data_IF_994220435795
#
_entry.id   IF_994220435795
#
_cell.length_a   1.000
_cell.length_b   1.000
_cell.length_c   1.000
_cell.angle_alpha   90.00
_cell.angle_beta   90.00
_cell.angle_gamma   90.00
#
_symmetry.space_group_name_H-M   'P 1'
#
loop_
_entity.id
_entity.type
_entity.pdbx_description
1 polymer ?
#
# COMPACT_ATOMS: atom_id res chain seq x y z
N UNK A 1 -84.88 33.27 -74.84
CA UNK A 1 -84.41 33.11 -76.55
C UNK A 1 -84.71 31.41 -77.02
N UNK A 2 -85.74 31.15 -77.28
CA UNK A 2 -86.74 30.37 -78.80
C UNK A 2 -85.91 28.55 -78.00
N UNK A 3 -87.03 27.79 -77.28
CA UNK A 3 -87.79 26.45 -77.34
C UNK A 3 -89.00 26.75 -77.58
N UNK A 4 -90.23 27.72 -78.28
CA UNK A 4 -91.13 26.53 -79.44
C UNK A 4 -92.02 26.16 -78.26
N UNK A 5 -92.91 26.49 -78.81
CA UNK A 5 -94.86 26.22 -78.44
C UNK A 5 -94.30 24.80 -79.98
N UNK A 6 -94.93 23.58 -80.02
CA UNK A 6 -95.40 22.78 -80.39
C UNK A 6 -96.48 21.77 -79.12
N UNK A 7 -97.64 22.21 -78.91
CA UNK A 7 -98.53 21.85 -78.30
C UNK A 7 -98.92 20.65 -79.49
N UNK A 8 -98.17 19.23 -79.84
CA UNK A 8 -98.93 18.02 -80.45
C UNK A 8 -99.39 17.01 -79.87
N UNK A 9 -101.03 17.00 -79.80
CA UNK A 9 -101.46 16.17 -79.31
C UNK A 9 -101.31 15.31 -80.12
N UNK A 10 -100.72 14.19 -79.94
CA UNK A 10 -100.38 12.96 -80.51
C UNK A 10 -100.33 11.52 -80.04
N UNK A 11 -101.38 10.89 -79.46
CA UNK A 11 -102.13 9.62 -78.82
C UNK A 11 -101.03 9.81 -77.61
N UNK A 12 -101.72 10.11 -76.63
CA UNK A 12 -101.78 9.66 -74.95
C UNK A 12 -102.40 8.61 -75.18
N UNK A 13 -102.00 6.60 -75.26
CA UNK A 13 -102.41 5.66 -75.05
C UNK A 13 -102.44 5.81 -73.41
N UNK A 14 -103.95 5.23 -73.21
CA UNK A 14 -103.68 4.55 -71.64
C UNK A 14 -102.76 4.09 -70.71
N UNK A 15 -101.94 3.63 -71.33
CA UNK A 15 -100.39 3.08 -70.96
C UNK A 15 -99.12 3.86 -70.73
N UNK A 16 -99.18 4.92 -71.71
CA UNK A 16 -98.28 6.07 -71.10
C UNK A 16 -98.46 6.96 -70.15
N UNK A 17 -99.39 7.06 -70.36
CA UNK A 17 -100.68 8.19 -69.04
C UNK A 17 -100.45 7.40 -67.55
N UNK A 18 -100.55 6.06 -67.27
CA UNK A 18 -99.84 4.67 -66.38
C UNK A 18 -98.57 4.87 -66.08
N UNK A 19 -97.87 4.54 -67.27
CA UNK A 19 -96.09 4.35 -66.84
C UNK A 19 -95.66 5.88 -66.22
N UNK A 20 -96.19 6.87 -67.14
CA UNK A 20 -95.85 7.95 -66.38
C UNK A 20 -96.06 8.35 -65.22
N UNK A 21 -97.08 8.38 -64.81
CA UNK A 21 -97.79 8.35 -63.13
C UNK A 21 -96.58 7.33 -62.40
N UNK A 22 -96.93 5.75 -62.45
CA UNK A 22 -95.58 4.79 -62.03
C UNK A 22 -94.13 5.42 -61.56
N UNK A 23 -93.74 6.24 -62.98
CA UNK A 23 -92.20 6.83 -62.85
C UNK A 23 -92.51 7.70 -61.50
N UNK A 24 -93.86 8.93 -61.84
CA UNK A 24 -93.49 9.93 -60.78
C UNK A 24 -93.83 9.51 -59.51
N UNK A 25 -94.85 8.33 -58.89
CA UNK A 25 -94.66 7.56 -57.94
C UNK A 25 -93.60 6.84 -57.51
N UNK A 26 -92.66 6.38 -58.18
CA UNK A 26 -91.46 5.97 -58.12
C UNK A 26 -89.92 6.98 -57.92
N UNK A 27 -90.55 8.03 -58.42
CA UNK A 27 -89.48 9.10 -58.17
C UNK A 27 -89.95 9.79 -56.87
N UNK A 28 -91.41 9.69 -56.44
CA UNK A 28 -91.88 10.32 -55.19
C UNK A 28 -91.38 9.44 -53.74
N UNK A 29 -91.43 8.67 -53.83
CA UNK A 29 -91.19 7.27 -52.94
C UNK A 29 -89.32 7.19 -52.63
N UNK A 30 -88.67 7.54 -54.07
CA UNK A 30 -87.23 7.97 -54.11
C UNK A 30 -86.40 9.02 -53.63
N UNK A 31 -87.56 10.23 -53.74
CA UNK A 31 -87.11 11.47 -52.74
C UNK A 31 -87.77 11.46 -51.60
N UNK A 32 -88.53 10.55 -51.60
CA UNK A 32 -89.23 10.43 -50.00
C UNK A 32 -87.90 9.73 -48.95
N UNK A 33 -87.34 8.36 -49.73
CA UNK A 33 -86.31 7.36 -49.42
C UNK A 33 -84.73 8.90 -48.96
N UNK A 34 -84.84 9.55 -50.02
CA UNK A 34 -83.59 10.35 -49.76
C UNK A 34 -84.11 11.55 -48.51
N UNK A 35 -84.98 11.68 -48.52
CA UNK A 35 -85.35 12.79 -47.61
C UNK A 35 -85.51 12.38 -46.22
N UNK A 36 -85.98 10.85 -46.22
CA UNK A 36 -85.95 10.54 -44.86
C UNK A 36 -83.94 10.27 -44.64
N UNK A 37 -83.47 9.62 -44.92
CA UNK A 37 -81.86 9.55 -45.31
C UNK A 37 -81.05 11.02 -44.93
N UNK A 38 -81.08 11.81 -45.05
CA UNK A 38 -80.98 13.62 -44.79
C UNK A 38 -81.68 13.86 -43.46
N UNK A 39 -83.10 13.79 -42.98
CA UNK A 39 -83.51 14.43 -41.70
C UNK A 39 -83.06 13.13 -40.74
N UNK A 40 -82.63 11.96 -40.64
CA UNK A 40 -82.21 10.99 -40.11
C UNK A 40 -80.54 11.79 -39.58
N UNK A 41 -79.76 11.95 -40.61
CA UNK A 41 -78.68 12.69 -40.61
C UNK A 41 -78.60 14.19 -39.98
N UNK A 42 -79.20 14.72 -40.36
CA UNK A 42 -79.77 16.36 -39.79
C UNK A 42 -79.82 16.02 -37.90
N UNK A 43 -80.81 14.83 -37.84
CA UNK A 43 -80.71 14.57 -36.27
C UNK A 43 -79.89 14.12 -35.56
N UNK A 44 -78.75 13.29 -36.54
CA UNK A 44 -77.92 13.11 -35.78
C UNK A 44 -76.39 14.09 -35.24
N UNK A 45 -76.49 15.22 -36.56
CA UNK A 45 -75.47 16.34 -36.45
C UNK A 45 -76.26 17.11 -35.27
N UNK A 46 -76.93 17.20 -35.56
CA UNK A 46 -77.98 18.07 -34.14
C UNK A 46 -77.75 17.25 -32.80
N UNK A 47 -77.94 16.00 -32.68
CA UNK A 47 -77.06 15.38 -31.09
C UNK A 47 -75.85 15.73 -30.98
N UNK A 48 -74.67 15.35 -32.21
CA UNK A 48 -73.56 15.42 -32.00
C UNK A 48 -73.15 17.43 -31.77
N UNK A 49 -73.72 18.22 -32.37
CA UNK A 49 -73.50 19.65 -31.92
C UNK A 49 -73.80 19.80 -30.66
N UNK A 50 -75.59 19.52 -30.26
CA UNK A 50 -75.31 19.50 -28.80
C UNK A 50 -74.62 18.48 -27.85
N UNK A 51 -73.93 17.60 -28.15
CA UNK A 51 -72.80 17.38 -27.25
C UNK A 51 -71.44 18.37 -27.31
N UNK A 52 -70.78 18.81 -28.52
CA UNK A 52 -69.81 20.00 -28.85
C UNK A 52 -70.45 21.43 -27.55
N UNK A 53 -71.81 21.38 -28.11
CA UNK A 53 -72.13 22.82 -27.52
C UNK A 53 -72.17 22.77 -25.83
N UNK A 54 -72.23 21.54 -25.37
CA UNK A 54 -72.10 21.23 -23.71
C UNK A 54 -71.07 21.13 -23.03
N UNK A 55 -69.95 20.77 -24.33
CA UNK A 55 -68.39 20.54 -24.13
C UNK A 55 -67.76 21.60 -23.44
N UNK A 56 -68.28 22.53 -24.29
CA UNK A 56 -67.38 24.53 -24.39
C UNK A 56 -67.06 24.92 -23.66
N UNK A 57 -68.16 25.08 -22.47
CA UNK A 57 -68.33 25.77 -21.24
C UNK A 57 -67.03 24.87 -20.39
N UNK A 58 -66.84 23.47 -20.29
CA UNK A 58 -65.96 22.66 -20.05
C UNK A 58 -64.68 22.95 -20.22
N UNK A 59 -64.38 22.99 -21.51
CA UNK A 59 -63.13 23.93 -22.09
C UNK A 59 -63.14 25.14 -21.77
N UNK A 60 -63.70 25.85 -21.54
CA UNK A 60 -63.51 27.33 -21.20
C UNK A 60 -63.13 27.58 -19.15
N UNK A 61 -63.58 26.50 -18.90
CA UNK A 61 -63.37 26.11 -17.49
C UNK A 61 -61.77 26.19 -17.64
N UNK A 62 -61.45 24.84 -17.95
CA UNK A 62 -60.08 24.06 -18.30
C UNK A 62 -59.43 25.09 -18.51
N UNK A 63 -59.80 25.83 -19.83
CA UNK A 63 -58.94 27.17 -20.48
C UNK A 63 -57.99 27.83 -19.24
N UNK A 64 -59.20 28.28 -18.60
CA UNK A 64 -59.29 29.48 -17.75
C UNK A 64 -58.47 28.93 -16.43
N UNK A 65 -58.24 27.62 -16.12
CA UNK A 65 -58.05 26.94 -14.91
C UNK A 65 -56.05 26.60 -15.17
N UNK A 66 -56.20 26.33 -17.11
CA UNK A 66 -54.58 25.86 -16.90
C UNK A 66 -54.16 27.89 -17.61
N UNK A 67 -54.59 28.62 -17.92
CA UNK A 67 -54.22 29.78 -18.18
C UNK A 67 -53.74 30.35 -16.31
N UNK A 68 -54.47 30.12 -15.16
CA UNK A 68 -53.99 30.67 -14.05
C UNK A 68 -52.96 29.52 -13.34
N UNK A 69 -52.79 28.16 -14.01
CA UNK A 69 -51.54 27.23 -13.46
C UNK A 69 -50.35 27.94 -14.40
N UNK A 70 -50.32 28.41 -15.99
CA UNK A 70 -49.29 28.72 -15.88
C UNK A 70 -48.84 29.48 -15.14
N UNK A 71 -49.86 30.99 -14.84
CA UNK A 71 -49.55 31.91 -13.89
C UNK A 71 -48.65 31.30 -12.76
N UNK A 72 -49.33 30.76 -12.46
CA UNK A 72 -48.47 30.57 -10.83
C UNK A 72 -47.29 29.65 -11.27
N UNK A 73 -46.99 28.39 -11.77
CA UNK A 73 -45.90 27.86 -12.17
C UNK A 73 -44.62 29.54 -12.48
N UNK A 74 -45.38 30.39 -13.66
CA UNK A 74 -43.80 31.37 -13.99
C UNK A 74 -43.60 32.40 -13.02
N UNK A 75 -44.57 32.03 -11.86
CA UNK A 75 -44.92 33.01 -10.99
C UNK A 75 -43.90 32.36 -9.82
N UNK A 76 -44.02 30.84 -9.32
CA UNK A 76 -43.07 29.86 -8.63
C UNK A 76 -41.58 30.11 -9.52
N UNK A 77 -41.83 29.67 -10.21
CA UNK A 77 -40.08 29.52 -11.31
C UNK A 77 -39.56 30.51 -11.23
N UNK A 78 -40.18 32.02 -11.31
CA UNK A 78 -39.10 33.48 -10.76
C UNK A 78 -38.65 33.64 -9.20
N UNK A 79 -40.17 32.76 -8.42
CA UNK A 79 -39.39 32.85 -7.07
C UNK A 79 -38.63 32.10 -6.90
N UNK A 80 -38.23 31.00 -7.04
CA UNK A 80 -37.17 30.37 -6.92
C UNK A 80 -36.03 30.54 -7.86
N UNK A 81 -36.21 30.86 -8.56
CA UNK A 81 -34.56 31.76 -9.32
C UNK A 81 -34.18 32.69 -8.38
N UNK A 82 -35.21 33.54 -8.14
CA UNK A 82 -34.65 34.66 -6.97
C UNK A 82 -34.25 34.68 -5.65
N UNK A 83 -34.88 33.36 -5.50
CA UNK A 83 -34.08 32.87 -4.11
C UNK A 83 -32.99 32.26 -4.11
N UNK A 84 -32.86 30.95 -5.19
CA UNK A 84 -31.57 30.41 -5.92
C UNK A 84 -30.77 31.51 -6.02
N UNK A 85 -30.90 32.65 -6.99
CA UNK A 85 -29.93 33.58 -6.84
C UNK A 85 -29.11 34.50 -5.65
N UNK A 86 -29.78 34.47 -4.88
CA UNK A 86 -29.71 35.24 -3.31
C UNK A 86 -29.20 34.52 -2.52
N UNK A 87 -29.35 32.82 -2.60
CA UNK A 87 -28.67 31.81 -1.94
C UNK A 87 -27.56 31.03 -2.05
N UNK A 88 -26.83 31.81 -3.56
CA UNK A 88 -25.62 31.79 -4.39
C UNK A 88 -24.62 32.68 -3.78
N UNK A 89 -25.14 33.52 -3.77
CA UNK A 89 -24.61 35.27 -3.03
C UNK A 89 -24.20 35.06 -1.77
N UNK A 90 -25.62 34.66 -1.17
CA UNK A 90 -24.95 34.02 0.48
C UNK A 90 -24.04 33.07 0.24
N UNK A 91 -23.59 31.98 -0.27
CA UNK A 91 -23.01 30.93 0.14
C UNK A 91 -21.51 31.62 -0.56
N UNK A 92 -21.76 32.20 -1.85
CA UNK A 92 -20.02 32.62 -1.69
C UNK A 92 -19.41 33.86 -0.88
N UNK A 93 -20.53 34.91 0.03
CA UNK A 93 -19.64 35.19 0.68
C UNK A 93 -19.69 34.99 2.17
N UNK A 94 -20.27 33.93 2.96
CA UNK A 94 -20.33 32.87 3.07
C UNK A 94 -18.66 32.00 3.45
N UNK A 95 -18.39 31.83 2.00
CA UNK A 95 -17.13 30.66 1.51
C UNK A 95 -15.92 31.75 1.65
N UNK A 96 -16.23 32.83 1.19
CA UNK A 96 -14.97 34.05 1.14
C UNK A 96 -14.94 34.41 2.73
N UNK A 97 -16.06 34.97 3.69
CA UNK A 97 -15.75 34.96 4.87
C UNK A 97 -14.85 33.80 5.86
N UNK A 98 -15.35 32.56 5.31
CA UNK A 98 -14.68 31.40 5.74
C UNK A 98 -13.17 31.39 5.74
N UNK A 99 -12.82 31.60 4.17
CA UNK A 99 -11.53 31.69 3.51
C UNK A 99 -11.05 32.84 4.04
N UNK A 100 -11.29 34.08 4.25
CA UNK A 100 -10.57 35.04 5.28
C UNK A 100 -10.11 34.59 6.78
N UNK A 101 -11.41 33.86 7.32
CA UNK A 101 -11.21 33.29 8.99
C UNK A 101 -10.03 32.60 9.09
N UNK A 102 -10.14 31.19 8.17
CA UNK A 102 -8.74 30.47 8.09
C UNK A 102 -7.38 31.41 7.92
N UNK A 103 -7.06 31.94 6.92
CA UNK A 103 -6.20 33.23 6.60
C UNK A 103 -5.73 33.82 8.14
N UNK A 104 -6.68 34.42 8.61
CA UNK A 104 -6.62 35.64 9.58
C UNK A 104 -5.88 34.04 10.93
N UNK A 105 -6.72 33.08 10.85
CA UNK A 105 -5.74 32.26 12.07
C UNK A 105 -4.71 31.67 11.30
N UNK A 106 -4.20 30.93 10.13
CA UNK A 106 -3.02 30.53 9.49
C UNK A 106 -1.93 31.81 9.87
N UNK A 107 -2.01 33.12 10.10
CA UNK A 107 -1.21 34.14 10.08
C UNK A 107 -0.75 33.93 11.41
N UNK A 108 -1.73 34.14 12.41
CA UNK A 108 -2.08 34.38 13.79
C UNK A 108 -0.93 32.90 14.15
N UNK A 109 -1.17 31.83 13.77
CA UNK A 109 -0.47 30.34 14.06
C UNK A 109 0.90 30.45 14.04
N UNK A 110 1.29 30.95 12.50
CA UNK A 110 2.88 31.38 11.47
C UNK A 110 3.40 32.17 13.40
N UNK A 111 2.75 33.02 13.29
CA UNK A 111 3.48 33.81 14.09
C UNK A 111 3.93 33.23 16.09
N UNK A 112 2.60 32.58 16.27
CA UNK A 112 2.75 31.77 17.63
C UNK A 112 3.84 31.17 17.54
N UNK A 113 3.85 30.24 16.40
CA UNK A 113 5.06 29.50 15.92
C UNK A 113 6.25 29.93 15.79
N UNK A 114 6.48 30.63 15.45
CA UNK A 114 7.45 31.54 14.97
C UNK A 114 8.08 31.94 16.46
N UNK A 115 7.52 32.59 16.69
CA UNK A 115 7.76 32.78 18.59
C UNK A 115 7.95 31.70 19.42
N UNK A 116 7.28 30.76 19.53
CA UNK A 116 7.02 29.23 20.47
C UNK A 116 8.20 28.56 20.25
N UNK A 117 8.71 28.52 18.88
CA UNK A 117 9.93 27.86 18.32
C UNK A 117 11.18 28.65 19.07
N UNK A 118 11.22 29.85 18.55
CA UNK A 118 12.41 30.20 18.95
C UNK A 118 12.32 30.21 21.01
N UNK A 119 11.64 30.06 21.70
CA UNK A 119 11.31 30.34 22.86
C UNK A 119 11.96 29.14 23.02
N UNK A 120 11.27 27.95 22.65
CA UNK A 120 11.68 26.46 23.05
C UNK A 120 13.08 25.99 22.43
N UNK A 121 13.38 26.54 21.81
CA UNK A 121 15.10 26.37 21.33
C UNK A 121 16.07 27.11 22.45
N UNK A 122 15.67 28.44 23.05
CA UNK A 122 16.37 29.14 24.20
C UNK A 122 16.25 28.59 25.21
N UNK A 123 14.99 26.95 25.41
CA UNK A 123 14.88 26.46 27.06
C UNK A 123 15.13 25.47 26.33
N UNK A 124 16.04 25.03 25.66
CA UNK A 124 16.35 23.56 24.78
C UNK A 124 14.93 22.36 25.23
N UNK A 125 13.64 22.98 25.10
CA UNK A 125 12.96 21.97 24.71
C UNK A 125 12.25 21.54 23.46
N UNK A 126 13.24 20.55 23.18
CA UNK A 126 13.12 20.05 21.85
C UNK A 126 12.03 20.04 21.01
N UNK A 127 11.05 19.01 21.77
CA UNK A 127 9.64 18.57 21.80
C UNK A 127 8.74 19.63 21.66
N UNK A 128 8.39 20.70 22.03
CA UNK A 128 7.58 21.85 21.98
C UNK A 128 8.05 22.48 20.94
N UNK A 129 9.51 22.47 20.76
CA UNK A 129 9.55 23.13 19.47
C UNK A 129 9.35 22.51 18.05
N UNK A 130 9.53 20.99 17.96
CA UNK A 130 9.01 20.54 17.15
C UNK A 130 7.99 20.20 17.11
N UNK A 131 6.57 20.35 18.06
CA UNK A 131 5.52 20.36 17.96
C UNK A 131 4.85 21.77 17.35
N UNK A 132 5.40 22.62 17.40
CA UNK A 132 5.39 23.85 16.78
C UNK A 132 5.86 24.40 15.31
N UNK A 133 7.03 23.07 14.73
CA UNK A 133 7.33 22.91 13.53
C UNK A 133 6.39 22.15 12.98
N UNK A 134 5.96 21.14 13.47
CA UNK A 134 4.76 20.45 12.84
C UNK A 134 4.05 21.14 12.56
N UNK A 135 3.09 21.88 13.19
CA UNK A 135 2.05 22.66 13.03
C UNK A 135 2.49 23.37 11.78
N UNK A 136 3.68 24.20 11.84
CA UNK A 136 3.57 24.85 10.72
C UNK A 136 3.93 24.31 9.15
N UNK A 137 4.72 22.74 9.44
CA UNK A 137 4.71 21.87 8.51
C UNK A 137 3.43 21.75 7.77
N UNK A 138 2.54 21.30 8.64
CA UNK A 138 1.00 20.77 8.18
C UNK A 138 0.02 21.92 7.89
N UNK A 139 0.17 23.39 7.56
CA UNK A 139 -0.02 24.82 7.01
C UNK A 139 0.27 24.50 5.23
N UNK A 140 -0.40 25.38 4.83
CA UNK A 140 -0.25 25.46 3.70
C UNK A 140 0.81 26.76 2.74
N UNK A 141 1.86 26.51 3.17
CA UNK A 141 3.08 27.26 2.67
C UNK A 141 2.83 28.03 1.67
N UNK A 142 1.99 27.49 0.59
CA UNK A 142 1.46 28.26 -0.30
C UNK A 142 0.75 29.27 -0.81
N UNK A 143 -0.39 29.26 0.49
CA UNK A 143 -1.00 30.44 0.61
C UNK A 143 -1.13 31.27 1.66
N UNK A 144 -0.12 31.00 2.32
CA UNK A 144 1.10 31.72 3.74
C UNK A 144 1.90 32.31 3.12
N UNK A 145 2.54 32.08 1.50
CA UNK A 145 3.26 33.09 0.89
C UNK A 145 2.73 34.19 -0.24
N UNK A 146 1.47 34.06 -0.48
CA UNK A 146 0.61 34.41 -1.43
C UNK A 146 0.04 35.67 0.02
N UNK A 147 -0.54 35.21 1.27
CA UNK A 147 -0.95 36.12 1.86
C UNK A 147 -0.01 36.68 2.76
N UNK A 148 1.85 36.63 2.70
CA UNK A 148 2.70 37.64 2.63
C UNK A 148 2.53 38.95 1.99
N UNK A 149 2.83 38.17 0.48
CA UNK A 149 2.24 39.36 -0.30
C UNK A 149 1.26 40.24 -0.75
N UNK A 150 0.20 40.07 -0.44
CA UNK A 150 -0.94 40.49 -0.56
C UNK A 150 -1.37 41.73 0.35
N UNK A 151 -0.83 41.55 1.49
CA UNK A 151 -0.65 42.24 3.33
C UNK A 151 0.60 43.08 3.19
N UNK A 152 0.47 44.47 3.12
CA UNK A 152 0.84 45.58 3.09
C UNK A 152 1.63 45.66 4.74
N UNK A 153 1.46 44.57 5.55
CA UNK A 153 1.90 44.17 6.80
C UNK A 153 2.89 43.20 6.44
N UNK A 154 2.80 42.67 5.18
CA UNK A 154 4.04 41.79 4.78
C UNK A 154 5.32 41.50 5.31
N UNK A 155 6.21 42.28 5.67
CA UNK A 155 7.49 41.89 6.11
C UNK A 155 7.67 41.47 7.36
N UNK A 156 6.54 41.32 8.31
CA UNK A 156 6.87 40.96 10.07
C UNK A 156 6.33 39.27 9.76
N UNK A 157 4.97 39.18 8.67
CA UNK A 157 5.11 37.87 8.62
C UNK A 157 6.27 37.52 8.16
N UNK A 158 6.80 37.37 6.81
CA UNK A 158 7.71 37.37 6.02
C UNK A 158 8.99 36.81 6.77
N UNK A 159 9.29 37.78 7.70
CA UNK A 159 10.42 37.58 8.91
C UNK A 159 10.35 36.53 9.67
N UNK A 160 8.96 36.40 9.99
CA UNK A 160 8.19 35.06 11.09
C UNK A 160 8.23 33.71 10.16
N UNK A 161 8.36 33.57 9.03
CA UNK A 161 8.25 32.36 8.08
C UNK A 161 10.23 32.39 8.16
N UNK A 162 10.57 33.66 7.90
CA UNK A 162 12.10 33.18 7.74
C UNK A 162 12.56 32.82 9.06
N UNK A 163 12.55 33.38 9.90
CA UNK A 163 13.03 32.46 11.45
C UNK A 163 12.55 31.13 11.46
N UNK A 164 11.10 30.72 11.17
CA UNK A 164 11.05 29.70 11.42
C UNK A 164 11.29 28.64 10.69
N UNK A 165 11.70 28.98 9.20
CA UNK A 165 12.38 28.28 8.35
C UNK A 165 13.99 27.88 9.10
N UNK A 166 14.23 28.90 9.21
CA UNK A 166 15.90 28.66 9.79
C UNK A 166 16.14 27.98 10.99
N UNK A 167 15.32 28.22 12.15
CA UNK A 167 14.39 27.69 13.34
C UNK A 167 14.37 25.94 12.84
N UNK A 168 13.52 25.35 11.79
CA UNK A 168 13.35 24.10 11.56
C UNK A 168 14.70 23.53 11.01
N UNK A 169 15.65 24.49 10.13
CA UNK A 169 16.44 23.59 9.66
C UNK A 169 17.67 23.61 11.22
N UNK A 170 18.10 24.10 11.73
CA UNK A 170 18.72 24.12 13.23
C UNK A 170 18.08 22.92 14.14
N UNK A 171 16.82 22.76 14.16
CA UNK A 171 16.34 22.05 14.97
C UNK A 171 16.67 20.66 14.27
N UNK A 172 16.46 20.03 13.04
CA UNK A 172 16.53 18.90 12.16
C UNK A 172 17.97 18.60 12.85
N UNK A 173 19.12 19.56 12.52
CA UNK A 173 20.36 19.33 12.87
C UNK A 173 20.87 18.98 14.27
N UNK A 174 20.65 19.71 15.14
CA UNK A 174 20.61 19.46 17.06
C UNK A 174 19.80 18.07 17.24
N UNK A 175 18.50 17.64 16.68
CA UNK A 175 17.93 16.36 16.78
C UNK A 175 19.11 15.31 16.25
N UNK A 176 19.04 15.42 15.61
CA UNK A 176 20.20 14.80 14.55
C UNK A 176 21.70 14.46 15.23
N UNK A 177 22.10 15.14 16.08
CA UNK A 177 23.53 14.97 16.84
C UNK A 177 23.02 14.70 18.23
N UNK A 178 21.70 15.02 18.87
CA UNK A 178 21.38 14.81 20.09
C UNK A 178 20.99 13.10 20.23
N UNK A 179 20.53 12.84 18.88
CA UNK A 179 20.09 11.25 18.57
C UNK A 179 21.32 10.35 18.89
N UNK A 180 21.78 10.89 18.03
CA UNK A 180 23.53 9.85 17.81
C UNK A 180 24.57 10.26 18.88
N UNK A 181 24.33 11.32 19.85
CA UNK A 181 24.98 11.22 21.03
C UNK A 181 24.30 10.45 22.11
N UNK A 182 22.53 10.33 22.21
CA UNK A 182 21.93 9.45 22.96
C UNK A 182 22.26 7.82 22.48
N UNK A 183 22.69 7.41 20.90
CA UNK A 183 22.92 6.31 20.82
C UNK A 183 23.86 5.97 21.52
N UNK A 184 25.34 6.77 21.21
CA UNK A 184 26.67 6.89 21.53
C UNK A 184 26.68 6.47 23.37
N UNK A 185 25.76 7.09 24.19
CA UNK A 185 26.26 7.13 25.75
C UNK A 185 24.87 5.87 25.88
N UNK A 186 24.37 5.17 25.14
CA UNK A 186 23.20 4.12 25.31
C UNK A 186 21.96 4.17 26.17
N UNK A 187 21.70 5.32 25.88
CA UNK A 187 20.11 5.82 26.17
C UNK A 187 19.19 5.63 25.84
N UNK A 188 18.74 4.72 25.89
CA UNK A 188 17.40 3.84 25.50
C UNK A 188 16.26 5.14 25.29
N UNK A 189 16.40 5.18 26.26
CA UNK A 189 14.81 6.73 26.83
C UNK A 189 14.82 7.59 26.01
N UNK A 190 16.03 8.32 26.30
CA UNK A 190 16.94 9.29 25.21
C UNK A 190 16.51 9.29 23.47
N UNK A 191 17.46 8.05 23.29
CA UNK A 191 16.95 7.35 21.87
C UNK A 191 15.60 7.26 21.65
N UNK A 192 14.67 7.11 22.84
CA UNK A 192 13.19 7.05 21.67
C UNK A 192 12.63 8.16 21.87
N UNK A 193 13.27 8.97 22.74
CA UNK A 193 12.44 10.59 22.98
C UNK A 193 12.82 11.63 21.62
N UNK A 194 14.08 11.24 21.41
CA UNK A 194 14.41 12.07 19.94
C UNK A 194 13.93 11.31 18.41
N UNK A 195 13.61 9.87 18.66
CA UNK A 195 13.35 9.55 17.80
C UNK A 195 11.80 9.72 17.16
N UNK A 196 10.74 10.01 18.35
CA UNK A 196 9.46 10.32 18.41
C UNK A 196 9.51 11.80 17.66
N UNK A 197 10.78 12.32 17.08
CA UNK A 197 10.64 13.93 17.10
C UNK A 197 10.77 13.89 15.39
N UNK A 198 11.30 13.04 14.77
CA UNK A 198 11.67 13.20 13.32
C UNK A 198 10.54 12.87 12.22
N UNK A 199 9.64 12.28 13.09
CA UNK A 199 8.51 12.56 11.97
C UNK A 199 7.84 13.66 12.15
N UNK A 200 7.98 14.54 12.94
CA UNK A 200 7.32 15.84 13.57
C UNK A 200 8.16 17.25 12.78
N UNK A 201 8.77 16.71 12.44
CA UNK A 201 10.18 17.61 11.83
C UNK A 201 9.98 17.36 10.17
N UNK A 202 9.42 16.09 9.23
CA UNK A 202 8.86 15.89 8.16
C UNK A 202 9.97 14.74 7.67
N UNK A 203 11.42 14.27 8.43
CA UNK A 203 12.58 13.46 8.79
C UNK A 203 12.33 12.03 8.93
N UNK A 204 10.72 11.67 8.41
CA UNK A 204 10.63 9.92 8.79
C UNK A 204 11.93 9.29 7.97
N UNK A 205 12.04 9.71 7.16
CA UNK A 205 13.08 8.65 6.41
C UNK A 205 14.23 8.01 6.35
N UNK A 206 14.32 9.45 7.26
CA UNK A 206 15.98 9.87 7.94
C UNK A 206 16.17 8.86 9.33
N UNK A 207 14.76 9.14 10.35
CA UNK A 207 15.08 8.48 11.68
C UNK A 207 14.51 7.63 11.54
N UNK A 208 13.93 6.53 10.54
CA UNK A 208 13.98 5.26 10.55
C UNK A 208 15.62 4.84 9.94
N UNK A 209 16.24 5.07 9.21
CA UNK A 209 17.39 4.54 8.45
C UNK A 209 18.48 5.05 9.79
N UNK A 210 18.25 6.18 11.04
CA UNK A 210 19.45 6.20 12.11
C UNK A 210 18.92 5.07 13.11
N UNK A 211 17.73 5.00 13.15
CA UNK A 211 17.29 4.06 14.45
C UNK A 211 17.37 2.51 13.83
N UNK A 212 17.39 1.89 12.47
CA UNK A 212 17.77 0.93 11.87
C UNK A 212 18.86 0.40 12.29
N UNK A 213 20.26 1.72 11.70
CA UNK A 213 21.25 1.50 12.17
C UNK A 213 21.77 1.10 13.78
N UNK A 214 20.94 2.32 14.62
CA UNK A 214 21.14 2.09 15.76
C UNK A 214 20.57 0.26 16.34
N UNK A 215 19.50 -0.20 16.03
CA UNK A 215 19.29 -1.77 16.14
C UNK A 215 20.34 -2.81 15.81
N UNK A 216 20.73 -2.59 14.65
CA UNK A 216 21.31 -3.64 13.71
C UNK A 216 22.79 -3.27 14.29
N UNK A 217 23.57 -1.98 15.25
CA UNK A 217 24.13 -2.04 16.19
C UNK A 217 24.42 -2.78 17.23
N UNK A 218 23.30 -2.92 18.01
CA UNK A 218 22.19 -3.16 18.93
C UNK A 218 22.58 -5.07 19.00
N UNK A 219 21.94 -5.19 17.72
CA UNK A 219 21.87 -6.52 17.45
C UNK A 219 23.54 -7.51 17.26
N UNK A 220 23.96 -6.68 16.45
CA UNK A 220 25.67 -7.08 16.09
C UNK A 220 26.14 -7.03 17.97
N UNK A 221 26.41 -6.34 18.67
CA UNK A 221 26.45 -6.42 19.85
C UNK A 221 26.05 -7.43 20.31
N UNK A 222 24.70 -8.23 21.02
CA UNK A 222 24.49 -9.45 21.37
C UNK A 222 24.66 -10.20 20.65
N UNK A 223 24.90 -10.29 19.32
CA UNK A 223 25.40 -11.33 18.46
C UNK A 223 26.90 -11.65 19.09
N UNK A 224 27.20 -10.69 19.09
CA UNK A 224 28.68 -10.92 19.08
C UNK A 224 29.43 -11.55 20.49
N UNK A 225 28.29 -11.15 21.67
CA UNK A 225 28.54 -11.57 23.15
C UNK A 225 27.95 -13.05 23.62
N UNK A 226 26.81 -13.08 22.32
CA UNK A 226 27.08 -14.57 22.44
C UNK A 226 27.80 -15.65 22.01
N UNK A 227 27.95 -14.94 20.74
CA UNK A 227 29.12 -16.38 20.08
C UNK A 227 30.59 -16.41 20.33
N UNK A 228 31.07 -15.32 21.10
CA UNK A 228 31.94 -15.25 22.10
C UNK A 228 31.69 -16.13 23.91
N UNK A 229 30.21 -15.84 24.12
CA UNK A 229 29.82 -17.15 24.89
C UNK A 229 30.42 -18.25 24.53
N UNK A 230 29.55 -19.03 23.70
CA UNK A 230 29.74 -20.47 23.06
C UNK A 230 31.11 -20.59 22.60
N UNK A 231 32.18 -19.80 22.07
CA UNK A 231 33.35 -20.42 21.66
C UNK A 231 34.40 -20.46 22.95
N UNK A 232 33.81 -19.36 23.76
CA UNK A 232 34.54 -19.58 25.37
C UNK A 232 34.35 -21.43 25.63
N UNK A 233 32.98 -21.60 25.91
CA UNK A 233 32.28 -23.08 26.41
C UNK A 233 32.79 -23.96 25.27
N UNK A 234 33.23 -24.12 24.16
CA UNK A 234 33.78 -24.90 23.41
C UNK A 234 35.09 -25.45 23.81
N UNK A 235 35.84 -24.59 24.33
CA UNK A 235 37.12 -24.99 24.34
C UNK A 235 37.10 -25.95 25.86
N UNK A 236 36.32 -25.60 27.11
CA UNK A 236 36.63 -26.44 28.48
C UNK A 236 36.10 -27.06 28.32
N UNK A 237 35.66 -28.41 27.58
CA UNK A 237 35.37 -30.08 28.43
C UNK A 237 34.70 -30.63 27.15
N UNK A 238 35.63 -31.55 26.58
CA UNK A 238 35.21 -32.84 25.43
C UNK A 238 34.51 -33.86 26.15
N UNK A 239 33.68 -33.55 26.99
CA UNK A 239 32.65 -34.61 27.80
C UNK A 239 31.30 -33.82 28.14
N UNK A 240 30.95 -32.47 27.00
CA UNK A 240 30.01 -32.51 28.01
C UNK A 240 29.05 -32.09 26.25
N UNK A 241 27.79 -32.88 26.54
CA UNK A 241 27.03 -33.32 25.06
C UNK A 241 26.52 -32.15 24.20
N UNK A 242 25.96 -30.84 25.38
CA UNK A 242 26.04 -29.66 25.22
C UNK A 242 26.72 -29.16 24.24
N UNK A 243 28.01 -29.08 23.93
CA UNK A 243 29.09 -28.49 22.87
C UNK A 243 28.60 -28.28 21.69
N UNK A 244 27.63 -30.06 21.52
CA UNK A 244 27.23 -30.16 20.23
C UNK A 244 26.10 -29.45 19.37
N UNK A 245 25.54 -28.54 20.44
CA UNK A 245 24.41 -27.88 20.02
C UNK A 245 24.55 -26.55 20.09
N UNK A 246 25.92 -25.56 20.66
CA UNK A 246 25.88 -24.55 21.06
C UNK A 246 25.94 -23.67 19.96
N UNK A 247 26.10 -23.91 18.64
CA UNK A 247 26.15 -23.01 17.47
C UNK A 247 24.78 -23.05 16.56
N UNK A 248 24.09 -24.11 16.72
CA UNK A 248 22.61 -23.78 17.24
C UNK A 248 21.97 -23.50 17.89
N UNK A 249 22.14 -22.70 19.08
CA UNK A 249 21.52 -22.19 20.65
C UNK A 249 21.71 -20.91 20.07
N UNK A 250 23.41 -20.82 19.65
CA UNK A 250 23.53 -19.20 19.37
C UNK A 250 22.63 -18.63 18.52
N UNK A 251 22.75 -19.40 17.11
CA UNK A 251 21.59 -18.96 16.03
C UNK A 251 20.22 -18.78 16.56
N UNK A 252 19.58 -19.31 17.56
CA UNK A 252 18.04 -19.56 18.04
C UNK A 252 18.15 -18.25 18.93
N UNK A 253 19.06 -17.64 19.66
CA UNK A 253 19.51 -16.43 20.29
C UNK A 253 19.13 -15.35 19.85
N UNK A 254 20.09 -15.57 18.38
CA UNK A 254 20.06 -14.21 17.03
C UNK A 254 18.07 -14.34 16.73
N UNK A 255 17.84 -15.08 16.67
CA UNK A 255 16.42 -15.02 15.73
C UNK A 255 15.77 -14.93 16.74
N UNK A 256 15.62 -15.14 18.05
CA UNK A 256 14.71 -14.77 19.19
C UNK A 256 14.80 -13.30 19.20
N UNK A 257 16.34 -12.63 19.32
CA UNK A 257 16.53 -11.62 19.74
C UNK A 257 16.25 -10.43 18.28
N UNK A 258 16.33 -11.08 17.03
CA UNK A 258 15.24 -10.25 16.09
C UNK A 258 14.10 -9.95 16.65
N UNK A 259 13.23 -11.15 16.85
CA UNK A 259 11.97 -11.24 16.94
C UNK A 259 11.35 -10.35 18.30
N UNK A 260 12.43 -10.45 19.20
CA UNK A 260 11.68 -9.01 20.22
C UNK A 260 12.36 -8.02 20.23
N UNK A 261 12.95 -7.49 19.41
CA UNK A 261 13.36 -6.35 18.84
C UNK A 261 12.09 -5.55 18.16
N UNK A 262 11.84 -6.33 17.46
CA UNK A 262 10.96 -5.97 16.41
C UNK A 262 9.22 -6.24 17.08
N UNK A 263 9.04 -7.08 18.24
CA UNK A 263 7.79 -6.73 19.09
C UNK A 263 8.01 -5.74 19.94
N UNK A 264 8.92 -5.16 20.49
CA UNK A 264 9.39 -4.07 21.57
C UNK A 264 8.93 -2.61 20.59
N UNK A 265 9.77 -2.95 19.69
CA UNK A 265 9.90 -1.47 18.89
C UNK A 265 8.69 -1.31 17.72
N UNK A 266 7.77 -2.44 17.35
CA UNK A 266 6.89 -1.92 16.42
C UNK A 266 5.91 -0.92 16.61
N UNK A 267 5.27 -1.08 17.87
CA UNK A 267 4.64 -0.33 18.72
C UNK A 267 4.82 1.55 18.51
N UNK A 268 5.75 1.78 19.13
CA UNK A 268 6.32 3.13 18.53
C UNK A 268 6.90 3.25 17.51
N UNK A 269 7.17 2.55 16.42
CA UNK A 269 7.35 2.93 14.45
C UNK A 269 5.70 2.90 14.28
N UNK A 270 4.82 2.17 14.39
CA UNK A 270 3.39 2.13 14.29
C UNK A 270 2.72 3.61 14.61
N UNK A 271 2.68 4.18 15.48
CA UNK A 271 2.03 4.95 16.46
C UNK A 271 3.05 6.46 15.87
N UNK A 272 3.93 6.79 15.89
CA UNK A 272 4.54 8.11 15.42
C UNK A 272 4.88 8.13 13.99
N UNK A 273 5.19 6.91 13.07
CA UNK A 273 5.74 7.20 11.72
C UNK A 273 4.61 6.55 11.16
N UNK A 274 3.75 5.48 11.34
CA UNK A 274 2.32 5.26 10.42
C UNK A 274 2.63 3.71 10.45
N UNK A 275 1.15 2.92 9.91
CA UNK A 275 1.23 1.71 9.22
C UNK A 275 2.34 1.70 8.25
N UNK A 276 3.09 0.22 8.64
CA UNK A 276 3.74 -0.31 7.46
C UNK A 276 5.05 0.09 7.59
N UNK A 277 5.97 1.32 8.06
CA UNK A 277 6.85 1.88 7.95
C UNK A 277 8.16 1.09 8.52
N UNK A 278 7.54 -0.05 9.54
CA UNK A 278 8.25 -1.23 10.24
C UNK A 278 8.91 -1.42 9.26
N UNK A 279 8.56 -2.17 8.08
CA UNK A 279 8.93 -2.99 6.97
C UNK A 279 10.40 -2.51 6.70
N UNK A 280 10.52 -0.93 6.84
CA UNK A 280 11.83 -0.74 6.71
C UNK A 280 12.73 -0.59 7.46
N UNK A 281 12.69 -0.95 8.74
CA UNK A 281 13.42 -1.52 10.13
C UNK A 281 13.78 -2.93 9.82
N UNK A 282 12.64 -3.78 9.29
CA UNK A 282 13.06 -5.39 9.46
C UNK A 282 13.80 -5.59 8.09
N UNK A 283 13.56 -4.69 7.36
CA UNK A 283 14.59 -4.88 5.85
C UNK A 283 16.25 -5.10 6.68
N UNK A 284 16.96 -3.69 6.84
CA UNK A 284 17.71 -3.22 7.79
C UNK A 284 17.53 -4.58 9.00
N UNK A 285 17.11 -5.08 9.71
CA UNK A 285 17.11 -5.88 10.50
C UNK A 285 17.51 -7.43 9.46
N UNK A 286 17.07 -7.57 8.89
CA UNK A 286 17.22 -8.86 8.25
C UNK A 286 18.60 -9.02 7.27
N UNK A 287 19.29 -7.66 6.97
CA UNK A 287 20.31 -7.84 6.30
C UNK A 287 21.40 -7.97 7.28
N UNK A 288 21.33 -7.49 8.83
CA UNK A 288 22.23 -7.57 10.12
C UNK A 288 22.39 -8.74 10.67
N UNK A 289 20.81 -9.87 10.52
CA UNK A 289 20.85 -10.89 10.85
C UNK A 289 21.33 -11.91 9.81
N UNK A 290 21.44 -11.80 8.58
CA UNK A 290 22.43 -12.46 7.45
C UNK A 290 23.70 -12.63 7.57
N UNK A 291 24.30 -11.75 7.77
CA UNK A 291 25.67 -10.79 8.22
C UNK A 291 26.13 -11.72 9.42
N UNK A 292 25.41 -11.83 10.73
CA UNK A 292 25.50 -12.48 12.07
C UNK A 292 25.64 -13.84 11.93
N UNK A 293 24.63 -14.58 11.51
CA UNK A 293 23.93 -15.82 11.19
C UNK A 293 25.37 -16.30 10.81
N UNK A 294 25.61 -15.63 9.09
CA UNK A 294 27.16 -15.81 8.20
C UNK A 294 28.42 -16.02 9.08
N UNK A 295 28.52 -14.99 10.75
CA UNK A 295 29.75 -15.06 11.56
C UNK A 295 29.70 -16.29 12.29
N UNK A 296 28.34 -16.50 12.92
CA UNK A 296 28.28 -17.97 13.93
C UNK A 296 28.45 -19.48 12.60
N UNK A 297 28.04 -18.92 11.94
CA UNK A 297 28.72 -20.48 10.88
C UNK A 297 30.07 -20.46 10.39
N UNK A 298 30.75 -19.48 10.08
CA UNK A 298 32.14 -18.98 10.03
C UNK A 298 33.06 -19.64 11.25
N UNK A 299 32.43 -19.17 12.18
CA UNK A 299 33.54 -19.91 13.02
C UNK A 299 32.72 -21.12 13.98
N UNK A 300 31.59 -21.79 13.35
CA UNK A 300 31.18 -22.81 13.38
C UNK A 300 32.31 -23.69 12.65
N UNK A 301 32.16 -23.45 11.10
CA UNK A 301 33.12 -24.12 10.38
C UNK A 301 34.85 -24.60 10.84
N UNK A 302 35.16 -23.02 11.58
CA UNK A 302 36.43 -23.05 12.34
C UNK A 302 36.56 -24.04 13.36
N UNK A 303 35.82 -23.52 14.19
CA UNK A 303 36.19 -24.35 15.28
C UNK A 303 35.95 -25.89 14.84
N UNK A 304 35.11 -26.36 14.61
CA UNK A 304 34.51 -27.97 14.21
C UNK A 304 36.04 -28.60 13.02
N UNK A 305 36.80 -27.51 12.41
CA UNK A 305 37.68 -28.16 11.48
C UNK A 305 37.18 -29.07 10.57
N UNK A 306 35.66 -27.98 9.71
CA UNK A 306 35.07 -28.86 8.96
C UNK A 306 35.66 -29.04 7.55
N UNK A 307 36.74 -27.59 7.17
CA UNK A 307 37.65 -28.20 6.24
C UNK A 307 38.63 -29.30 6.25
N UNK A 308 39.27 -29.90 7.24
CA UNK A 308 39.82 -30.94 7.25
C UNK A 308 38.97 -31.65 7.45
N UNK A 309 37.90 -32.19 8.15
CA UNK A 309 36.89 -33.58 7.90
C UNK A 309 36.53 -33.52 6.19
N UNK A 310 36.46 -32.33 5.52
CA UNK A 310 36.32 -32.53 4.09
C UNK A 310 37.26 -33.27 3.32
N UNK A 311 38.53 -32.70 3.36
CA UNK A 311 39.47 -33.13 2.94
C UNK A 311 40.10 -34.55 3.22
N UNK A 312 39.48 -34.88 4.64
CA UNK A 312 39.55 -36.74 4.85
C UNK A 312 38.99 -37.36 4.33
N UNK A 313 37.75 -37.09 4.03
CA UNK A 313 36.46 -37.97 3.46
C UNK A 313 36.73 -37.66 2.14
N UNK A 314 37.45 -36.86 1.27
CA UNK A 314 37.87 -36.64 -0.07
C UNK A 314 39.13 -37.76 0.10
N UNK A 315 39.77 -37.88 0.27
CA UNK A 315 41.18 -38.71 0.36
C UNK A 315 40.50 -39.97 0.39
N UNK A 316 39.66 -40.45 1.86
CA UNK A 316 39.29 -41.35 1.79
C UNK A 316 38.47 -42.39 0.84
N UNK A 317 37.55 -41.28 -0.23
CA UNK A 317 37.12 -41.76 -1.34
C UNK A 317 37.77 -42.00 -2.40
N UNK A 318 39.03 -41.16 -2.39
CA UNK A 318 39.82 -41.40 -3.54
C UNK A 318 40.86 -42.77 -3.31
N UNK A 319 41.17 -42.78 -1.82
CA UNK A 319 41.72 -43.83 -1.82
C UNK A 319 40.68 -45.13 -1.74
N UNK A 320 39.84 -45.03 -1.54
CA UNK A 320 38.34 -46.39 -1.83
C UNK A 320 38.16 -46.77 -3.11
N UNK A 321 38.25 -45.46 -4.30
CA UNK A 321 38.33 -45.63 -5.54
C UNK A 321 39.64 -46.39 -6.34
N UNK A 322 40.74 -46.27 -5.47
CA UNK A 322 41.92 -46.59 -6.25
C UNK A 322 42.10 -48.19 -5.69
N UNK A 323 41.30 -48.46 -4.75
CA UNK A 323 41.42 -50.05 -4.21
C UNK A 323 41.01 -50.44 -5.11
N UNK A 324 39.42 -49.94 -5.15
CA UNK A 324 38.51 -50.70 -6.24
C UNK A 324 39.54 -51.52 -7.81
N UNK A 325 40.66 -50.42 -8.19
CA UNK A 325 41.06 -50.46 -9.60
C UNK A 325 42.40 -51.38 -9.06
N UNK A 326 42.86 -51.33 -8.09
CA UNK A 326 44.31 -52.52 -7.99
C UNK A 326 43.59 -53.83 -7.54
N UNK A 327 42.31 -53.72 -7.29
CA UNK A 327 41.89 -55.32 -6.62
C UNK A 327 41.79 -56.37 -8.09
N UNK A 328 41.79 -55.77 -9.39
CA UNK A 328 41.32 -56.39 -10.83
C UNK A 328 42.97 -56.88 -11.27
N UNK A 329 43.94 -56.27 -10.87
CA UNK A 329 45.46 -56.57 -11.69
C UNK A 329 46.65 -57.44 -10.63
N UNK A 330 45.99 -58.72 -9.70
CA UNK A 330 46.63 -59.60 -9.50
C UNK A 330 46.39 -61.33 -10.20
N UNK A 331 47.32 -61.24 -11.03
CA UNK A 331 47.10 -62.74 -11.47
C UNK A 331 48.56 -62.75 -12.98
N UNK A 332 49.12 -63.96 -12.64
CA UNK A 332 50.78 -64.17 -13.16
C UNK A 332 51.58 -63.60 -12.83
N UNK A 333 53.30 -64.18 -11.95
CA UNK A 333 53.47 -65.56 -12.33
C UNK A 333 54.62 -65.34 -11.79
N UNK A 334 55.05 -66.74 -10.73
CA UNK A 334 55.55 -68.23 -11.04
C UNK A 334 57.03 -67.99 -11.01
N UNK A 335 57.44 -68.66 -10.03
CA UNK A 335 58.64 -69.12 -9.90
C UNK A 335 60.09 -68.54 -10.12
N UNK A 336 61.35 -67.99 -9.53
CA UNK A 336 62.65 -68.63 -9.41
C UNK A 336 63.73 -68.86 -8.04
N UNK A 337 64.06 -69.81 -7.54
CA UNK A 337 65.14 -70.45 -6.88
C UNK A 337 66.52 -69.76 -6.94
N UNK A 338 66.93 -69.77 -5.64
CA UNK A 338 68.18 -70.06 -5.18
C UNK A 338 69.35 -69.07 -4.69
N UNK A 339 69.92 -69.57 -3.20
CA UNK A 339 71.06 -69.50 -2.71
C UNK A 339 71.63 -67.62 -2.58
N UNK A 340 71.83 -67.44 -1.34
CA UNK A 340 72.46 -68.13 -0.44
C UNK A 340 73.99 -67.57 0.16
N UNK A 341 74.12 -66.86 1.19
CA UNK A 341 75.65 -66.94 2.04
C UNK A 341 75.29 -65.71 3.31
N UNK A 342 76.31 -66.13 3.65
CA UNK A 342 76.20 -65.73 5.71
C UNK A 342 77.02 -64.55 6.41
N UNK A 343 76.78 -63.81 7.14
CA UNK A 343 77.92 -63.35 8.41
C UNK A 343 78.05 -61.71 7.85
N UNK A 344 77.89 -61.40 8.98
CA UNK A 344 78.80 -59.88 8.98
C UNK A 344 77.94 -59.32 10.36
N UNK A 345 78.30 -59.47 11.66
CA UNK A 345 77.53 -58.27 12.29
C UNK A 345 78.41 -56.24 12.14
N UNK A 346 77.94 -55.66 12.50
CA UNK A 346 78.17 -54.37 12.62
C UNK A 346 76.53 -52.90 13.02
N UNK A 347 77.26 -53.33 13.83
CA UNK A 347 76.28 -52.14 14.82
C UNK A 347 76.58 -50.76 14.31
N UNK A 348 75.55 -49.76 14.14
CA UNK A 348 75.52 -48.27 13.28
C UNK A 348 74.63 -47.72 13.34
N UNK A 349 74.04 -46.86 14.44
CA UNK A 349 72.60 -46.07 14.52
C UNK A 349 72.88 -45.11 13.08
N UNK A 350 71.50 -45.57 12.84
CA UNK A 350 70.80 -44.13 12.05
C UNK A 350 69.70 -43.64 13.00
N UNK A 351 69.53 -42.89 13.35
CA UNK A 351 68.39 -42.04 13.38
C UNK A 351 67.93 -41.15 12.21
N UNK A 352 66.79 -41.88 11.60
CA UNK A 352 65.87 -41.38 10.69
C UNK A 352 64.49 -41.62 11.85
N UNK A 353 64.52 -40.57 12.35
CA UNK A 353 62.77 -40.70 12.58
C UNK A 353 62.09 -39.90 11.80
N UNK A 354 61.24 -41.03 10.76
CA UNK A 354 60.61 -40.80 9.94
C UNK A 354 59.10 -40.85 10.85
N UNK A 355 58.73 -39.62 10.91
CA UNK A 355 57.51 -39.25 11.49
C UNK A 355 56.43 -40.23 10.37
N UNK A 356 56.11 -41.17 10.41
CA UNK A 356 54.75 -41.40 9.49
C UNK A 356 53.35 -40.82 10.19
N UNK A 357 53.06 -39.70 10.09
CA UNK A 357 51.99 -39.30 10.36
C UNK A 357 50.99 -40.26 9.58
N UNK A 358 50.52 -41.56 10.59
CA UNK A 358 49.27 -42.26 10.34
C UNK A 358 47.88 -40.76 10.00
N UNK A 359 47.44 -40.78 9.12
CA UNK A 359 46.78 -40.06 8.56
C UNK A 359 45.18 -40.81 9.58
N UNK A 360 44.77 -40.29 10.61
CA UNK A 360 44.01 -40.97 11.58
C UNK A 360 42.43 -41.36 10.14
N UNK A 361 41.87 -42.26 10.45
CA UNK A 361 40.94 -42.59 9.41
C UNK A 361 39.48 -41.59 10.61
N UNK A 362 38.82 -41.05 9.35
CA UNK A 362 37.90 -40.16 10.38
C UNK A 362 36.93 -40.95 10.90
N UNK A 363 36.28 -41.07 12.61
CA UNK A 363 35.81 -41.65 13.25
C UNK A 363 34.45 -41.62 12.61
N UNK A 364 33.58 -42.00 12.20
CA UNK A 364 31.99 -42.30 11.57
C UNK A 364 31.22 -41.96 12.35
N UNK A 365 31.68 -41.87 14.06
CA UNK A 365 30.89 -41.30 14.83
C UNK A 365 30.67 -39.82 15.29
N UNK A 366 32.05 -39.34 14.93
CA UNK A 366 32.42 -37.73 15.30
C UNK A 366 31.64 -36.80 13.96
N UNK A 367 31.80 -37.50 13.00
CA UNK A 367 31.17 -37.00 11.78
C UNK A 367 29.68 -37.45 11.89
N UNK A 368 29.18 -38.14 12.44
CA UNK A 368 27.38 -38.56 12.55
C UNK A 368 26.86 -37.30 13.88
N UNK A 369 27.43 -36.60 14.56
CA UNK A 369 27.50 -35.45 15.72
C UNK A 369 27.47 -34.96 14.91
N UNK A 370 28.37 -34.25 14.13
CA UNK A 370 28.90 -32.93 13.89
C UNK A 370 27.70 -32.98 12.28
N UNK A 371 27.05 -33.79 11.63
CA UNK A 371 25.96 -34.03 10.70
C UNK A 371 24.52 -33.46 11.44
N UNK A 372 24.59 -34.08 12.72
CA UNK A 372 23.63 -33.54 13.57
C UNK A 372 23.50 -32.28 14.31
N UNK A 373 24.71 -31.63 14.43
CA UNK A 373 24.41 -30.29 14.80
C UNK A 373 23.91 -29.38 13.85
N UNK A 374 24.72 -29.67 12.34
CA UNK A 374 23.97 -29.08 11.18
C UNK A 374 23.07 -28.89 10.76
N UNK A 375 22.33 -30.23 11.10
CA UNK A 375 20.70 -30.39 10.86
C UNK A 375 19.88 -29.25 11.62
N UNK A 376 20.25 -29.76 13.00
CA UNK A 376 19.82 -28.90 14.02
C UNK A 376 19.76 -27.26 13.58
N UNK A 377 21.01 -26.94 13.20
CA UNK A 377 21.61 -25.37 12.52
C UNK A 377 20.39 -25.10 11.41
N UNK A 378 20.31 -26.28 10.37
CA UNK A 378 19.68 -26.15 9.27
C UNK A 378 17.72 -26.00 10.30
N UNK A 379 17.52 -26.96 10.48
CA UNK A 379 15.95 -27.12 11.17
C UNK A 379 16.12 -25.57 12.02
N UNK A 380 17.15 -24.84 12.74
CA UNK A 380 16.04 -23.55 13.20
C UNK A 380 16.27 -22.38 12.40
N UNK A 381 17.52 -22.18 11.16
CA UNK A 381 17.12 -21.13 10.11
C UNK A 381 16.03 -21.62 9.38
N UNK A 382 15.35 -22.65 9.22
CA UNK A 382 13.54 -22.61 8.70
C UNK A 382 12.65 -22.36 9.53
N UNK A 383 13.13 -22.40 10.60
CA UNK A 383 12.10 -21.59 11.71
C UNK A 383 11.78 -20.15 11.40
N UNK A 384 12.69 -19.52 11.00
CA UNK A 384 13.04 -18.44 11.19
C UNK A 384 12.71 -17.69 9.70
N UNK A 385 12.60 -18.29 8.84
CA UNK A 385 12.28 -18.12 6.89
C UNK A 385 10.87 -18.56 7.16
#
# INVERSE_FOLDING_TARGET
MAYKHDLRIGAYTMDNIQSAHEKLLHQEEEINLQLDALLSRQCHLEAKLRGVTKAIPNLKVIHSDAKTLSEMITFTSNLAENVSAKVRKLDLARSRVSECQRRVLDVLDVQLCSEGVSAALRTEDYEKAAAHVHRYLSMDQSLLRQTAEDVAQGTSLWESLQVLQTACSQLREIIAIKFEEAVAAEDVASAERFFKLFPLLGMQDEGLRRFSVYLCSKLKETGEKNLRAVSSKSHVSGTDKRANVAFADALTLLFEGIARLIEIHQPLVETYYGPGRMLTVVKHLQEECDRQSYQIFLEFTRQRNINQWIRNVKEALKLASTATLSSSASTSSLLLMKKGAMEGLGDGVTSQSGSSQQQSRPDPRELDILLGEMAIMHARAGLYV
#
